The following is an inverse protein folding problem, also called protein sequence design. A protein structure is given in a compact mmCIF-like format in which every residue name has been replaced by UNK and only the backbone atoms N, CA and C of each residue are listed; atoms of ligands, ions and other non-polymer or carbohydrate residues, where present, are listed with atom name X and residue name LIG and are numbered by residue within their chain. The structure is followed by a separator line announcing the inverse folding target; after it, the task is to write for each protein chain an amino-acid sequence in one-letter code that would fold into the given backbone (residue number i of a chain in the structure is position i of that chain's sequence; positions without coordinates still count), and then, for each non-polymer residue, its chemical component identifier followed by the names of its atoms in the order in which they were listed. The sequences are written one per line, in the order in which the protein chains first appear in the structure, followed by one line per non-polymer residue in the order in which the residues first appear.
data_IF_789974468419
#
_entry.id   IF_789974468419
#
_cell.length_a   1.000
_cell.length_b   1.000
_cell.length_c   1.000
_cell.angle_alpha   90.00
_cell.angle_beta   90.00
_cell.angle_gamma   90.00
#
_symmetry.space_group_name_H-M   'P 1'
#
loop_
_entity.id
_entity.type
_entity.pdbx_description
1 polymer ?
#
# COMPACT_ATOMS: atom_id res chain seq x y z
N UNK A 1 12.47 -1.98 4.15
CA UNK A 1 11.76 -2.65 5.55
C UNK A 1 13.22 -3.27 6.66
N UNK A 2 14.14 -3.22 6.28
CA UNK A 2 15.19 -3.91 7.13
C UNK A 2 15.87 -2.75 7.93
N UNK A 3 15.49 -1.32 7.52
CA UNK A 3 15.78 -0.63 8.69
C UNK A 3 14.66 0.23 9.53
N UNK A 4 14.17 -0.33 10.80
CA UNK A 4 13.97 0.37 11.59
C UNK A 4 13.45 1.79 11.77
N UNK A 5 14.47 2.41 11.38
CA UNK A 5 14.38 3.94 12.00
C UNK A 5 13.96 4.88 10.92
N UNK A 6 14.05 4.16 10.00
CA UNK A 6 13.39 4.95 8.21
C UNK A 6 12.73 4.05 6.99
N UNK A 7 11.94 3.37 7.99
CA UNK A 7 10.59 2.52 7.13
C UNK A 7 9.56 3.50 7.77
N UNK A 8 8.09 3.49 6.31
CA UNK A 8 6.86 3.53 7.09
C UNK A 8 6.49 2.09 6.57
N UNK A 9 5.85 1.62 7.60
CA UNK A 9 4.82 0.42 7.85
C UNK A 9 3.88 0.54 6.82
N UNK A 10 3.28 1.76 6.98
CA UNK A 10 1.85 1.42 5.83
C UNK A 10 2.20 2.27 4.86
N UNK A 11 2.94 2.94 4.59
CA UNK A 11 3.24 3.19 2.87
C UNK A 11 3.54 1.63 2.19
N UNK A 12 4.38 0.73 3.36
CA UNK A 12 5.22 -0.53 2.27
C UNK A 12 4.29 -1.83 2.70
N UNK A 13 2.84 -1.68 3.67
CA UNK A 13 2.18 -2.24 3.58
C UNK A 13 0.99 -2.15 2.42
N UNK A 14 0.38 -0.94 2.03
CA UNK A 14 0.01 -0.55 0.54
C UNK A 14 0.46 -0.91 -0.58
N UNK A 15 2.29 -0.64 -0.56
CA UNK A 15 2.60 -0.92 -1.53
C UNK A 15 2.62 -2.61 -1.84
N UNK A 16 2.70 -2.80 -0.97
CA UNK A 16 2.82 -4.74 -1.02
C UNK A 16 1.77 -5.23 -1.28
N UNK A 17 0.10 -4.49 -0.80
CA UNK A 17 -0.87 -5.07 -0.92
C UNK A 17 -1.29 -4.77 -3.12
N UNK A 18 -0.87 -3.36 -3.11
CA UNK A 18 -1.25 -3.04 -4.43
C UNK A 18 -0.53 -3.63 -5.56
N UNK A 19 1.12 -4.00 -5.39
CA UNK A 19 1.92 -4.51 -6.11
C UNK A 19 2.14 -5.91 -6.36
N UNK A 20 1.63 -6.52 -5.04
CA UNK A 20 2.20 -8.57 -5.38
C UNK A 20 0.56 -9.35 -4.42
N UNK A 21 0.05 -8.90 -3.32
CA UNK A 21 -0.82 -9.16 -3.36
C UNK A 21 -2.26 -9.42 -4.17
N UNK A 22 -2.46 -7.99 -4.44
CA UNK A 22 -3.36 -7.81 -5.16
C UNK A 22 -3.41 -8.64 -6.67
N UNK A 23 -2.60 -8.50 -7.57
CA UNK A 23 -2.25 -9.31 -8.69
C UNK A 23 -2.90 -10.85 -8.37
N UNK A 24 -2.01 -11.58 -7.23
CA UNK A 24 -2.22 -12.80 -6.74
C UNK A 24 -3.30 -13.36 -6.73
N UNK A 25 -4.18 -12.41 -5.95
CA UNK A 25 -5.53 -12.94 -5.49
C UNK A 25 -5.97 -12.38 -6.37
N UNK A 26 -6.34 -11.23 -7.28
CA UNK A 26 -7.19 -11.41 -8.21
C UNK A 26 -7.55 -12.64 -9.29
N UNK A 27 -5.76 -13.12 -9.79
CA UNK A 27 -5.82 -14.02 -10.67
C UNK A 27 -6.58 -15.59 -9.84
N UNK A 28 -6.04 -15.50 -8.55
CA UNK A 28 -6.61 -16.84 -7.86
C UNK A 28 -8.25 -16.60 -7.60
N UNK A 29 -8.51 -15.46 -7.38
CA UNK A 29 -10.29 -15.18 -7.12
C UNK A 29 -11.00 -15.60 -8.97
N UNK A 30 -10.66 -15.15 -10.11
CA UNK A 30 -11.22 -15.40 -11.38
C UNK A 30 -10.98 -17.21 -11.41
N UNK A 31 -9.75 -17.56 -10.68
CA UNK A 31 -9.69 -19.36 -11.61
C UNK A 31 -10.99 -20.04 -10.32
N UNK A 32 -11.52 -19.71 -9.04
CA UNK A 32 -12.08 -19.98 -8.03
C UNK A 32 -13.34 -19.45 -7.86
N UNK A 33 -13.52 -18.27 -8.72
CA UNK A 33 -15.38 -17.40 -8.94
C UNK A 33 -16.53 -18.44 -8.22
N UNK A 34 -17.50 -18.21 -7.68
CA UNK A 34 -17.53 -16.99 -6.79
C UNK A 34 -16.46 -17.32 -5.44
N UNK A 35 -16.07 -18.03 -5.29
CA UNK A 35 -15.59 -18.56 -3.59
C UNK A 35 -14.89 -17.45 -2.96
N UNK A 36 -13.96 -17.08 -3.76
CA UNK A 36 -12.79 -16.24 -3.12
C UNK A 36 -13.20 -14.59 -3.08
N UNK A 37 -14.20 -14.18 -3.30
CA UNK A 37 -14.87 -12.69 -3.37
C UNK A 37 -14.33 -11.74 -1.95
N UNK A 38 -15.08 -12.42 -1.14
CA UNK A 38 -15.15 -11.52 0.03
C UNK A 38 -13.50 -11.40 0.79
N UNK A 39 -12.43 -12.61 -0.31
CA UNK A 39 -10.76 -12.19 0.44
C UNK A 39 -10.75 -10.73 -0.20
N UNK A 40 -10.76 -10.78 -1.60
CA UNK A 40 -10.50 -9.66 -2.47
C UNK A 40 -11.20 -8.05 -1.24
N UNK A 41 -12.67 -8.43 -1.48
CA UNK A 41 -13.33 -7.53 -0.82
C UNK A 41 -12.81 -6.79 0.59
N UNK A 42 -12.04 -7.96 1.43
CA UNK A 42 -11.37 -7.68 3.01
C UNK A 42 -9.99 -7.08 2.24
N UNK A 43 -9.08 -7.32 1.11
CA UNK A 43 -8.00 -6.75 0.72
C UNK A 43 -8.13 -5.22 0.56
N UNK A 44 -8.81 -5.23 0.20
CA UNK A 44 -9.48 -3.17 -0.29
C UNK A 44 -9.74 -2.62 0.77
N UNK A 45 -10.66 -3.61 1.96
CA UNK A 45 -10.45 -2.75 3.05
C UNK A 45 -9.32 -2.77 3.73
N UNK A 46 -8.33 -3.61 4.21
CA UNK A 46 -7.40 -3.41 4.19
C UNK A 46 -6.15 -2.57 4.25
N UNK A 47 -6.42 -2.46 2.52
CA UNK A 47 -5.35 -1.19 1.85
C UNK A 47 -5.95 -0.03 2.14
N UNK A 48 -7.07 -0.25 2.40
CA UNK A 48 -7.78 1.40 2.48
C UNK A 48 -7.54 1.81 3.98
N UNK A 49 -7.31 0.85 5.05
CA UNK A 49 -7.29 1.22 6.44
C UNK A 49 -6.04 1.50 6.94
N UNK A 50 -4.96 0.68 5.70
CA UNK A 50 -3.32 1.03 6.09
C UNK A 50 -3.31 2.46 5.18
N UNK A 51 -3.77 2.72 4.48
CA UNK A 51 -4.27 3.99 3.59
C UNK A 51 -4.60 5.38 4.55
N UNK A 52 -5.28 4.92 5.35
CA UNK A 52 -5.85 6.28 6.00
C UNK A 52 -5.01 6.43 7.00
N UNK A 53 -3.96 6.15 7.84
CA UNK A 53 -2.82 5.75 8.90
C UNK A 53 -1.61 6.39 7.94
N UNK A 54 -1.83 6.31 6.81
CA UNK A 54 -0.15 7.53 6.08
C UNK A 54 -0.10 8.66 6.53
N UNK A 55 0.79 9.01 7.38
CA UNK A 55 0.66 10.90 7.57
C UNK A 55 0.88 11.06 6.07
N UNK A 56 -0.19 12.29 6.49
CA UNK A 56 0.25 13.54 4.94
C UNK A 56 1.47 14.24 5.35
N UNK A 57 2.21 13.95 4.32
CA UNK A 57 3.54 14.76 4.07
C UNK A 57 3.35 16.21 5.19
N UNK A 58 4.25 16.63 5.45
CA UNK A 58 4.21 18.10 5.91
C UNK A 58 4.94 18.71 4.61
N UNK A 59 3.79 19.81 4.52
CA UNK A 59 4.20 20.71 3.04
C UNK A 59 6.01 20.97 2.82
N UNK A 60 6.37 21.28 3.97
CA UNK A 60 8.37 21.18 4.34
C UNK A 60 9.01 20.20 3.21
N UNK A 61 8.83 18.49 3.51
CA UNK A 61 9.12 17.81 2.67
C UNK A 61 9.51 18.13 1.27
N UNK A 62 8.31 18.85 0.48
CA UNK A 62 7.96 18.90 -1.19
C UNK A 62 9.20 20.27 -0.67
N UNK A 63 9.51 20.91 -0.51
CA UNK A 63 10.21 22.33 -0.52
C UNK A 63 11.79 21.38 -0.75
N UNK A 64 12.37 20.39 0.49
CA UNK A 64 13.52 20.39 0.18
C UNK A 64 14.32 19.32 -1.04
N UNK A 65 12.81 19.03 -1.95
CA UNK A 65 13.47 18.04 -2.90
C UNK A 65 13.51 18.97 -3.98
N UNK A 66 12.89 20.31 -4.14
CA UNK A 66 12.95 21.15 -5.17
C UNK A 66 14.06 22.03 -5.30
N UNK A 67 14.48 22.11 -4.10
CA UNK A 67 16.29 22.92 -3.90
C UNK A 67 17.18 21.92 -4.49
N UNK A 68 17.21 20.70 -4.26
CA UNK A 68 18.64 19.99 -4.71
C UNK A 68 18.67 19.60 -5.75
N UNK A 69 17.23 19.65 -6.68
CA UNK A 69 17.21 19.70 -8.41
C UNK A 69 17.46 20.83 -9.03
N UNK A 70 17.92 22.06 -8.46
CA UNK A 70 18.23 23.59 -8.94
C UNK A 70 19.49 23.83 -9.20
#
# INVERSE_FOLDING_TARGET
MCDRNNVSIEKSQVGFITYIVLPIYETWADLVYPDAQNILDQLEENREYYSSRIPDEPDTAREAKTEESG
#
